data_IF_229835872356
#
_entry.id   IF_229835872356
#
_cell.length_a   1.000
_cell.length_b   1.000
_cell.length_c   1.000
_cell.angle_alpha   90.00
_cell.angle_beta   90.00
_cell.angle_gamma   90.00
#
_symmetry.space_group_name_H-M   'P 1'
#
loop_
_entity.id
_entity.type
_entity.pdbx_description
1 polymer ?
#
# COMPACT_ATOMS: atom_id res chain seq x y z
N UNK A 1 10.52 16.45 -26.47
CA UNK A 1 10.66 16.31 -25.41
C UNK A 1 9.69 15.73 -24.23
N UNK A 2 9.05 16.73 -23.84
CA UNK A 2 8.14 16.99 -22.88
C UNK A 2 6.69 16.19 -22.83
N UNK A 3 5.99 16.04 -24.32
CA UNK A 3 4.74 15.00 -24.43
C UNK A 3 4.87 13.85 -23.80
N UNK A 4 6.04 12.98 -24.39
CA UNK A 4 6.18 11.71 -24.27
C UNK A 4 6.46 11.60 -22.74
N UNK A 5 6.93 12.54 -21.77
CA UNK A 5 6.74 12.03 -20.54
C UNK A 5 5.72 12.28 -19.71
N UNK A 6 4.92 13.29 -20.46
CA UNK A 6 3.61 13.33 -19.86
C UNK A 6 2.63 12.29 -20.37
N UNK A 7 2.43 11.71 -21.38
CA UNK A 7 2.09 10.59 -21.86
C UNK A 7 2.95 9.68 -21.32
N UNK A 8 4.11 9.16 -20.42
CA UNK A 8 3.59 8.21 -20.32
C UNK A 8 3.51 8.14 -18.52
N UNK A 9 3.52 8.85 -17.94
CA UNK A 9 2.85 9.70 -17.11
C UNK A 9 1.21 9.18 -16.81
N UNK A 10 0.75 9.61 -17.85
CA UNK A 10 -0.81 9.47 -18.43
C UNK A 10 -1.07 7.95 -18.11
N UNK A 11 -0.23 7.38 -19.03
CA UNK A 11 -0.40 5.88 -18.98
C UNK A 11 0.29 4.79 -17.89
N UNK A 12 1.03 5.06 -16.96
CA UNK A 12 0.92 4.49 -15.57
C UNK A 12 0.13 4.96 -14.80
N UNK A 13 -0.95 5.76 -14.97
CA UNK A 13 -2.19 6.16 -14.51
C UNK A 13 -3.25 5.12 -15.26
N UNK A 14 -2.93 4.06 -16.02
CA UNK A 14 -3.74 2.76 -16.72
C UNK A 14 -2.98 1.57 -16.31
N UNK A 15 -3.16 1.55 -15.15
CA UNK A 15 -3.41 0.65 -14.36
C UNK A 15 -4.83 0.35 -14.64
N UNK A 16 -5.43 -0.70 -15.39
CA UNK A 16 -6.66 -1.38 -15.82
C UNK A 16 -7.75 -1.01 -14.87
N UNK A 17 -8.01 -0.07 -14.47
CA UNK A 17 -8.75 1.03 -13.24
C UNK A 17 -9.97 -0.18 -13.18
N UNK A 18 -10.71 -0.49 -14.14
CA UNK A 18 -11.76 -1.10 -13.98
C UNK A 18 -11.32 -2.64 -13.03
N UNK A 19 -10.22 -3.76 -13.47
CA UNK A 19 -9.74 -4.77 -12.49
C UNK A 19 -9.20 -4.62 -11.44
N UNK A 20 -8.55 -3.74 -11.14
CA UNK A 20 -8.05 -3.12 -10.00
C UNK A 20 -9.48 -2.21 -8.78
N UNK A 21 -10.25 -1.49 -9.24
CA UNK A 21 -11.63 -0.88 -8.87
C UNK A 21 -12.47 -2.72 -8.30
N UNK A 22 -12.69 -3.68 -9.58
CA UNK A 22 -12.76 -4.81 -9.08
C UNK A 22 -12.70 -6.18 -8.08
N UNK A 23 -11.14 -6.03 -8.61
CA UNK A 23 -10.23 -6.30 -7.17
C UNK A 23 -10.30 -5.91 -5.58
N UNK A 24 -10.25 -4.50 -5.64
CA UNK A 24 -10.72 -3.93 -4.31
C UNK A 24 -11.89 -4.03 -4.10
N UNK A 25 -12.97 -3.86 -4.44
CA UNK A 25 -13.96 -3.54 -4.24
C UNK A 25 -14.48 -5.30 -3.92
N UNK A 26 -14.14 -6.38 -4.65
CA UNK A 26 -14.74 -7.69 -3.98
C UNK A 26 -13.95 -8.56 -3.26
N UNK A 27 -12.61 -7.97 -3.13
CA UNK A 27 -11.47 -8.66 -2.14
C UNK A 27 -11.14 -7.99 -1.14
N UNK A 28 -11.08 -6.54 -0.88
CA UNK A 28 -10.68 -5.91 -0.29
C UNK A 28 -11.06 -5.16 1.32
N UNK A 29 -13.01 -4.34 0.70
CA UNK A 29 -13.59 -3.37 0.79
C UNK A 29 -13.74 -3.81 2.75
N UNK A 30 -14.05 -5.23 2.59
CA UNK A 30 -14.32 -5.39 3.85
C UNK A 30 -13.04 -5.88 4.95
N UNK A 31 -12.02 -6.11 4.32
CA UNK A 31 -10.94 -6.69 5.31
C UNK A 31 -10.00 -5.60 5.43
N UNK A 32 -9.37 -5.64 6.52
CA UNK A 32 -8.17 -5.33 7.17
C UNK A 32 -6.84 -4.90 6.56
N UNK A 33 -6.41 -3.84 5.78
CA UNK A 33 -5.50 -3.61 4.74
C UNK A 33 -4.42 -3.04 5.71
N UNK A 34 -2.90 -4.37 5.66
CA UNK A 34 -1.80 -3.57 6.10
C UNK A 34 -0.61 -3.78 4.77
N UNK A 35 -0.03 -2.54 4.96
CA UNK A 35 1.20 -2.09 3.92
C UNK A 35 2.25 -2.74 4.54
N UNK A 36 3.20 -3.08 3.97
CA UNK A 36 4.51 -3.72 4.13
C UNK A 36 5.23 -2.42 3.27
N UNK A 37 6.33 -1.56 3.85
CA UNK A 37 7.39 -1.10 3.50
C UNK A 37 6.74 0.60 3.70
N UNK A 38 6.91 1.12 4.38
CA UNK A 38 6.49 3.01 4.42
C UNK A 38 7.43 4.09 3.50
N UNK A 39 8.08 3.65 2.91
CA UNK A 39 8.94 4.37 1.28
C UNK A 39 7.97 4.92 0.72
N UNK A 40 8.59 5.28 -0.55
CA UNK A 40 7.52 6.04 -1.63
C UNK A 40 6.19 5.52 -2.18
N UNK A 41 6.70 3.94 -2.51
CA UNK A 41 5.45 3.18 -3.29
C UNK A 41 4.73 2.96 -2.42
N UNK A 42 4.37 2.54 -0.62
CA UNK A 42 4.24 2.14 0.15
C UNK A 42 3.31 3.33 0.29
N UNK A 43 3.73 4.59 0.43
CA UNK A 43 2.31 5.53 0.68
C UNK A 43 2.06 6.04 -0.93
N UNK A 44 2.46 6.01 -1.78
CA UNK A 44 1.35 6.00 -2.98
C UNK A 44 0.69 5.19 -2.80
N UNK A 45 0.82 3.44 -2.48
CA UNK A 45 -0.42 2.61 -2.48
C UNK A 45 -1.48 3.07 -1.31
N UNK A 46 -1.46 3.71 -0.35
CA UNK A 46 -1.81 4.57 1.01
C UNK A 46 -2.72 5.09 0.24
N UNK A 47 -2.36 6.31 -0.34
CA UNK A 47 -3.08 7.34 -0.92
C UNK A 47 -4.13 6.87 -1.96
N UNK A 48 -3.66 5.86 -2.77
CA UNK A 48 -4.94 5.29 -3.71
C UNK A 48 -5.94 4.63 -3.04
N UNK A 49 -5.69 3.63 -1.83
CA UNK A 49 -6.79 2.93 -1.29
C UNK A 49 -7.41 4.40 -0.43
N UNK A 50 -6.89 5.18 -0.05
CA UNK A 50 -8.30 5.76 0.59
C UNK A 50 -8.80 6.63 -0.66
N UNK A 51 -8.43 6.96 -2.35
CA UNK A 51 -9.75 7.50 -2.89
C UNK A 51 -10.89 6.43 -3.23
N UNK A 52 -10.36 4.86 -2.46
CA UNK A 52 -11.52 4.26 -2.69
C UNK A 52 -12.16 3.56 -1.59
N UNK A 53 -11.86 5.06 -0.45
CA UNK A 53 -12.29 4.70 0.79
C UNK A 53 -11.64 3.72 1.72
N UNK A 54 -10.79 3.05 1.78
CA UNK A 54 -9.77 1.85 2.25
C UNK A 54 -9.02 2.54 3.11
N UNK A 55 -9.09 2.72 4.39
CA UNK A 55 -7.78 3.10 5.08
C UNK A 55 -7.17 1.94 5.84
N UNK A 56 -5.86 2.19 5.38
CA UNK A 56 -4.72 1.14 5.68
C UNK A 56 -4.61 1.07 7.37
N UNK A 57 -4.88 -0.14 7.69
CA UNK A 57 -4.54 -0.01 9.73
C UNK A 57 -3.36 0.40 9.68
N UNK A 58 -2.24 0.10 9.32
CA UNK A 58 -0.90 0.30 9.69
C UNK A 58 0.00 -0.04 8.06
N UNK A 59 1.39 0.75 8.48
CA UNK A 59 2.18 0.64 7.63
C UNK A 59 3.37 -0.77 8.75
N UNK A 60 4.07 -1.61 7.93
CA UNK A 60 4.64 -2.14 8.75
C UNK A 60 6.28 -2.06 7.91
N UNK A 61 6.92 -1.52 8.60
CA UNK A 61 8.73 -1.08 8.07
C UNK A 61 9.59 -1.40 9.20
N UNK A 62 11.03 -2.00 8.62
CA UNK A 62 12.23 -2.27 9.62
C UNK A 62 12.58 -1.12 9.96
N UNK A 63 12.23 0.42 9.50
CA UNK A 63 12.41 1.02 10.36
C UNK A 63 10.99 2.59 10.45
N UNK A 64 10.72 1.59 11.11
CA UNK A 64 9.36 2.11 11.96
C UNK A 64 9.32 3.74 12.10
N UNK A 65 8.72 4.53 11.71
CA UNK A 65 8.41 6.10 12.01
C UNK A 65 6.73 5.73 12.89
N UNK A 66 7.05 6.81 13.89
CA UNK A 66 5.37 7.04 14.83
C UNK A 66 4.22 6.97 13.52
N UNK A 67 4.44 7.88 12.57
CA UNK A 67 3.07 7.95 11.58
C UNK A 67 3.74 8.11 10.29
N UNK A 68 2.87 7.77 9.13
CA UNK A 68 2.92 8.56 7.54
C UNK A 68 1.75 8.52 7.64
N UNK A 69 1.20 9.78 7.05
CA UNK A 69 0.29 10.61 6.26
C UNK A 69 -1.43 9.67 7.64
N UNK A 70 -1.09 9.94 8.42
CA UNK A 70 -1.94 9.62 9.50
C UNK A 70 -2.52 8.48 10.06
N UNK A 71 -1.30 6.98 9.34
CA UNK A 71 -1.76 5.89 9.70
C UNK A 71 -0.44 5.76 10.30
N UNK A 72 -0.71 4.61 11.28
CA UNK A 72 0.49 4.43 12.44
C UNK A 72 1.72 3.37 11.66
N UNK A 73 2.88 3.49 11.90
CA UNK A 73 4.21 2.50 11.27
C UNK A 73 4.52 1.73 12.79
N UNK A 74 4.58 0.57 12.53
CA UNK A 74 5.27 -0.32 13.18
C UNK A 74 6.49 -1.47 12.56
N UNK A 75 7.10 -2.34 13.66
CA UNK A 75 8.11 -3.25 13.01
C UNK A 75 7.22 -4.59 12.57
N UNK A 76 7.44 -5.21 11.82
CA UNK A 76 6.81 -6.32 11.34
C UNK A 76 6.78 -7.33 12.29
N UNK A 77 7.57 -7.27 13.35
CA UNK A 77 7.86 -8.51 14.44
C UNK A 77 7.14 -8.03 15.47
N UNK A 78 6.41 -6.54 15.80
CA UNK A 78 5.53 -6.64 16.18
C UNK A 78 4.15 -6.36 16.26
N UNK A 79 3.75 -6.71 14.87
CA UNK A 79 1.81 -7.09 14.40
C UNK A 79 1.51 -8.48 14.57
N UNK A 80 1.98 -9.43 14.45
CA UNK A 80 1.60 -10.78 14.79
C UNK A 80 2.45 -11.74 14.57
N UNK A 81 2.10 -13.18 15.06
CA UNK A 81 3.14 -14.48 14.68
C UNK A 81 2.89 -15.38 13.44
N UNK A 82 2.12 -14.95 12.26
CA UNK A 82 1.50 -15.45 11.43
C UNK A 82 2.34 -14.58 10.05
N UNK A 83 2.54 -12.74 10.64
CA UNK A 83 3.19 -12.13 10.00
C UNK A 83 4.69 -12.07 10.12
N UNK A 84 5.29 -12.24 11.39
CA UNK A 84 6.32 -12.62 12.33
C UNK A 84 6.73 -13.98 11.10
N UNK A 85 5.95 -14.88 10.54
CA UNK A 85 6.68 -16.05 10.50
C UNK A 85 6.60 -15.82 8.38
N UNK A 86 5.78 -15.01 7.95
CA UNK A 86 5.72 -15.23 6.56
C UNK A 86 7.13 -14.25 5.91
N UNK A 87 7.66 -12.99 7.32
CA UNK A 87 8.60 -11.72 6.98
C UNK A 87 10.11 -12.56 7.52
N UNK A 88 9.99 -13.81 8.03
CA UNK A 88 11.25 -14.74 8.16
C UNK A 88 11.45 -15.31 7.33
N UNK A 89 9.81 -15.97 6.42
CA UNK A 89 10.52 -16.65 4.91
C UNK A 89 11.25 -15.61 3.78
N UNK A 90 11.00 -14.21 4.15
CA UNK A 90 10.99 -13.71 3.17
C UNK A 90 12.57 -13.33 3.24
N UNK A 91 13.39 -13.29 3.95
CA UNK A 91 15.06 -12.54 4.12
C UNK A 91 15.61 -13.74 3.96
#
# INVERSE_FOLDING_TARGET
>A
MHSLIKEAINNINKIDYPCLLSFIENNIKDKTVVIYGAGAFGQQTANLLKIHKIIPDKFLDINPKSFINEIPTIHPQKYNKKIQQLYCQLL
#
